data_IF_513224716754
#
_entry.id   IF_513224716754
#
_cell.length_a   1.000
_cell.length_b   1.000
_cell.length_c   1.000
_cell.angle_alpha   90.00
_cell.angle_beta   90.00
_cell.angle_gamma   90.00
#
_symmetry.space_group_name_H-M   'P 1'
#
loop_
_entity.id
_entity.type
_entity.pdbx_description
1 polymer ?
#
# COMPACT_ATOMS: atom_id res chain seq x y z
N UNK A 1 -10.06 3.87 8.87
CA UNK A 1 -9.95 4.82 9.53
C UNK A 1 -8.33 5.94 9.67
N UNK A 2 -7.99 6.01 8.50
CA UNK A 2 -6.46 6.55 8.59
C UNK A 2 -6.73 8.34 8.22
N UNK A 3 -7.61 9.01 7.86
CA UNK A 3 -8.28 9.72 7.22
C UNK A 3 -8.34 10.69 9.20
N UNK A 4 -8.74 9.95 10.13
CA UNK A 4 -8.52 10.23 11.36
C UNK A 4 -7.17 9.78 12.52
N UNK A 5 -7.06 8.31 12.39
CA UNK A 5 -5.71 8.22 13.17
C UNK A 5 -4.47 7.71 12.23
N UNK A 6 -4.45 8.45 11.10
CA UNK A 6 -3.27 7.46 10.04
C UNK A 6 -3.19 6.08 10.13
N UNK A 7 -2.17 5.92 9.36
CA UNK A 7 -1.61 4.08 8.88
C UNK A 7 -1.79 3.03 10.16
N UNK A 8 -1.64 1.97 10.32
CA UNK A 8 -1.52 0.78 11.31
C UNK A 8 -0.29 0.90 11.74
N UNK A 9 0.68 1.46 10.98
CA UNK A 9 2.04 1.52 11.12
C UNK A 9 2.10 3.13 11.78
N UNK A 10 1.81 4.34 11.69
CA UNK A 10 1.63 5.21 12.48
C UNK A 10 1.30 5.09 13.91
N UNK A 11 0.65 4.31 14.24
CA UNK A 11 0.13 3.62 15.78
C UNK A 11 0.55 2.07 16.29
N UNK A 12 2.24 2.36 15.79
CA UNK A 12 2.79 0.86 16.34
C UNK A 12 3.92 1.73 17.56
N UNK A 13 3.93 1.78 18.95
CA UNK A 13 4.56 2.05 19.76
C UNK A 13 5.63 0.80 19.94
N UNK A 14 5.99 -0.05 19.64
CA UNK A 14 7.20 -1.32 19.76
C UNK A 14 6.86 -2.21 18.90
N UNK A 15 8.17 -3.12 18.93
CA UNK A 15 7.93 -4.20 18.07
C UNK A 15 8.61 -5.34 18.35
N UNK A 16 8.63 -6.88 18.26
CA UNK A 16 10.31 -7.58 18.31
C UNK A 16 10.18 -8.04 16.80
N UNK A 17 11.51 -8.20 16.59
CA UNK A 17 12.14 -8.53 14.82
C UNK A 17 13.54 -9.55 15.41
N UNK A 18 13.52 -10.57 14.81
CA UNK A 18 14.76 -11.49 14.42
C UNK A 18 15.51 -11.17 13.30
N UNK A 19 17.04 -10.22 13.86
CA UNK A 19 17.76 -9.54 12.59
C UNK A 19 18.40 -10.49 12.40
N UNK A 20 19.55 -10.37 11.25
CA UNK A 20 20.49 -11.47 9.80
C UNK A 20 21.38 -12.13 10.82
N UNK A 21 21.63 -12.07 12.38
CA UNK A 21 22.37 -12.86 13.05
C UNK A 21 21.08 -13.71 14.51
N UNK A 22 19.96 -13.72 13.94
CA UNK A 22 19.22 -14.29 14.70
C UNK A 22 19.16 -14.16 16.03
N UNK A 23 19.22 -12.62 16.17
CA UNK A 23 18.94 -11.72 17.72
C UNK A 23 17.77 -10.91 17.64
N UNK A 24 16.93 -11.74 18.78
CA UNK A 24 15.67 -11.23 18.75
C UNK A 24 15.72 -9.23 19.71
N UNK A 25 15.28 -8.86 19.26
CA UNK A 25 15.21 -7.10 19.42
C UNK A 25 13.87 -6.47 20.02
N UNK A 26 13.93 -6.26 20.64
CA UNK A 26 12.84 -5.38 20.79
C UNK A 26 13.30 -3.95 20.20
N UNK A 27 12.13 -2.81 20.21
CA UNK A 27 12.20 -1.11 20.11
C UNK A 27 13.77 -0.70 20.72
N UNK A 28 13.64 -1.41 22.05
CA UNK A 28 15.34 -0.49 22.41
C UNK A 28 16.80 -1.05 22.28
N UNK A 29 16.59 -2.26 21.61
CA UNK A 29 17.18 -3.07 21.41
C UNK A 29 17.76 -3.22 19.57
N UNK A 30 16.61 -2.92 19.05
CA UNK A 30 16.90 -2.27 17.55
C UNK A 30 17.19 -0.85 17.35
N UNK A 31 16.74 -0.21 17.88
CA UNK A 31 16.82 1.30 18.06
C UNK A 31 16.10 2.03 17.20
N UNK A 32 16.35 3.55 16.94
CA UNK A 32 15.19 3.60 16.35
C UNK A 32 15.12 3.85 14.47
N UNK A 33 16.31 4.01 14.15
CA UNK A 33 16.45 3.97 12.56
C UNK A 33 15.77 1.97 12.41
N UNK A 34 15.96 1.31 12.70
CA UNK A 34 15.46 -0.11 12.61
C UNK A 34 14.30 -0.25 12.76
N UNK A 35 13.58 0.41 13.90
CA UNK A 35 11.95 1.24 14.43
C UNK A 35 11.66 1.67 13.19
N UNK A 36 11.81 2.57 12.81
CA UNK A 36 11.27 3.67 11.64
C UNK A 36 11.18 3.25 10.68
N UNK A 37 12.63 2.01 9.94
CA UNK A 37 12.09 1.35 8.64
C UNK A 37 11.04 -0.27 8.41
N UNK A 38 10.52 -0.47 9.45
CA UNK A 38 10.06 -1.70 10.09
C UNK A 38 8.50 -1.14 9.76
N UNK A 39 8.32 0.23 10.10
CA UNK A 39 6.83 0.75 10.17
C UNK A 39 6.65 1.41 9.09
N UNK A 40 6.86 0.39 8.06
CA UNK A 40 6.38 0.80 6.66
C UNK A 40 7.45 0.64 5.31
N UNK A 41 8.58 0.61 5.64
CA UNK A 41 9.66 -0.22 4.55
C UNK A 41 9.21 -1.25 3.80
N UNK A 42 8.60 -1.60 3.78
CA UNK A 42 7.93 -3.36 3.00
C UNK A 42 8.67 -4.19 3.84
N UNK A 43 8.08 -5.25 3.91
CA UNK A 43 8.20 -6.44 4.74
C UNK A 43 8.94 -7.64 3.68
N UNK A 44 9.68 -8.23 4.53
CA UNK A 44 10.97 -9.08 4.10
C UNK A 44 12.66 -8.33 3.42
N UNK A 45 12.71 -7.15 4.10
CA UNK A 45 13.97 -6.59 3.77
C UNK A 45 14.63 -6.18 4.99
N UNK A 46 14.05 -6.67 6.20
CA UNK A 46 15.29 -5.60 7.95
C UNK A 46 15.01 -6.94 8.57
N UNK A 47 14.25 -8.33 8.22
CA UNK A 47 14.38 -9.01 9.27
C UNK A 47 12.95 -9.69 9.69
N UNK A 48 12.48 -10.38 10.50
CA UNK A 48 11.48 -11.43 10.71
C UNK A 48 10.52 -10.45 11.80
N UNK A 49 9.54 -9.93 11.93
CA UNK A 49 8.86 -9.51 12.89
C UNK A 49 8.11 -10.61 13.56
N UNK A 50 8.31 -10.37 14.64
CA UNK A 50 7.35 -11.60 15.68
C UNK A 50 5.99 -11.11 16.43
N UNK A 51 6.05 -9.64 16.45
CA UNK A 51 4.73 -9.07 17.07
C UNK A 51 5.21 -7.63 16.67
N UNK A 52 3.83 -6.76 17.37
CA UNK A 52 3.57 -5.62 17.14
C UNK A 52 2.97 -5.11 18.35
N UNK A 53 3.65 -3.93 19.26
CA UNK A 53 2.73 -3.61 20.06
C UNK A 53 1.97 -2.48 19.25
N UNK A 54 0.88 -2.12 19.30
CA UNK A 54 -0.16 -1.54 18.95
C UNK A 54 -0.33 -0.33 19.90
N UNK A 55 -0.99 0.73 20.06
CA UNK A 55 -1.51 1.79 20.70
C UNK A 55 -2.90 1.28 19.82
N UNK A 56 -3.98 1.15 21.02
CA UNK A 56 -4.82 1.26 20.39
C UNK A 56 -6.01 2.84 20.23
N UNK A 57 -6.80 2.88 19.23
CA UNK A 57 -7.49 4.23 19.57
C UNK A 57 -9.10 3.86 19.84
N UNK A 58 -9.48 5.18 20.32
CA UNK A 58 -11.04 5.46 20.51
C UNK A 58 -11.70 5.26 19.41
N UNK A 59 -12.89 4.47 19.79
CA UNK A 59 -14.09 4.87 18.56
C UNK A 59 -15.34 4.71 19.33
N UNK A 60 -15.83 5.40 18.53
CA UNK A 60 -17.35 5.23 19.43
C UNK A 60 -18.10 3.93 19.06
N UNK A 61 -18.98 3.92 19.83
CA UNK A 61 -19.83 2.62 20.99
C UNK A 61 -20.83 2.35 19.19
N UNK A 62 -21.41 3.53 18.48
CA UNK A 62 -22.31 3.84 17.88
C UNK A 62 -21.45 4.48 16.28
N UNK A 63 -21.40 4.19 15.40
CA UNK A 63 -21.00 4.63 14.02
C UNK A 63 -22.17 4.46 13.12
N UNK A 64 -21.89 4.99 12.43
CA UNK A 64 -23.30 4.76 10.61
C UNK A 64 -22.53 4.38 9.19
N UNK A 65 -23.09 3.37 8.83
CA UNK A 65 -22.28 3.15 7.28
C UNK A 65 -23.13 3.48 6.36
N UNK A 66 -22.95 3.25 5.24
CA UNK A 66 -24.01 3.59 3.94
C UNK A 66 -23.04 3.35 2.93
N UNK A 67 -24.62 2.46 1.81
CA UNK A 67 -23.43 2.42 0.46
C UNK A 67 -24.61 2.54 -0.49
N UNK A 68 -24.01 3.24 -1.42
CA UNK A 68 -24.88 3.55 -3.26
C UNK A 68 -24.32 2.69 -3.76
N UNK A 69 -25.34 2.51 -4.67
CA UNK A 69 -24.92 1.48 -6.04
C UNK A 69 -25.54 2.84 -7.00
N UNK A 70 -24.87 3.25 -7.76
CA UNK A 70 -25.03 4.39 -9.41
C UNK A 70 -24.58 3.24 -10.29
N UNK A 71 -25.31 3.76 -11.69
CA UNK A 71 -25.08 3.51 -12.92
C UNK A 71 -24.40 4.86 -13.25
N UNK A 72 -23.00 4.46 -13.73
CA UNK A 72 -22.17 6.00 -14.73
C UNK A 72 -22.60 6.91 -15.03
N UNK A 73 -23.82 6.89 -15.83
CA UNK A 73 -24.80 7.39 -16.63
C UNK A 73 -25.79 8.35 -15.66
N UNK A 74 -25.87 8.00 -14.30
CA UNK A 74 -26.86 9.23 -13.55
C UNK A 74 -25.73 9.24 -11.96
N UNK A 75 -25.16 10.69 -12.06
CA UNK A 75 -24.54 10.67 -11.27
C UNK A 75 -25.22 12.34 -10.46
N UNK A 76 -26.86 12.00 -10.33
CA UNK A 76 -27.55 13.25 -9.48
C UNK A 76 -26.85 13.80 -8.03
N UNK A 77 -26.68 15.09 -7.71
CA UNK A 77 -27.27 15.44 -6.39
C UNK A 77 -27.60 14.08 -5.27
N UNK A 78 -26.79 13.90 -4.25
CA UNK A 78 -26.54 12.45 -3.70
C UNK A 78 -28.00 12.35 -2.93
N UNK A 79 -28.78 13.14 -2.50
CA UNK A 79 -30.01 13.25 -2.30
C UNK A 79 -30.02 12.54 -0.93
N UNK A 80 -29.43 12.34 -0.46
CA UNK A 80 -29.06 10.98 0.57
C UNK A 80 -30.49 11.71 2.31
N UNK A 81 -30.54 10.65 2.51
CA UNK A 81 -31.81 10.72 4.11
C UNK A 81 -31.14 10.33 5.11
N UNK A 82 -31.83 10.47 6.01
CA UNK A 82 -31.22 9.35 7.58
C UNK A 82 -31.88 7.72 7.04
N UNK A 83 -32.89 7.76 6.20
CA UNK A 83 -33.20 5.95 5.79
C UNK A 83 -32.11 5.00 4.99
N UNK A 84 -30.98 5.77 4.84
CA UNK A 84 -29.96 5.66 3.51
C UNK A 84 -28.78 5.24 4.47
N UNK A 85 -28.82 5.25 5.58
CA UNK A 85 -27.83 4.91 6.55
C UNK A 85 -28.14 3.85 7.85
N UNK A 86 -27.01 3.19 7.69
CA UNK A 86 -27.08 1.83 9.17
C UNK A 86 -26.36 2.49 10.48
N UNK A 87 -27.15 2.89 11.27
CA UNK A 87 -26.48 2.34 12.30
C UNK A 87 -25.65 1.27 13.19
N UNK A 88 -24.39 1.13 13.29
CA UNK A 88 -23.79 -0.26 14.09
C UNK A 88 -22.58 0.17 15.08
N UNK A 89 -22.41 -0.73 15.49
CA UNK A 89 -21.02 -0.83 16.72
C UNK A 89 -19.77 -0.77 15.65
N UNK A 90 -18.60 -0.28 16.29
CA UNK A 90 -17.50 -0.44 15.29
C UNK A 90 -17.27 -1.49 14.39
N UNK A 91 -17.08 -2.98 15.09
CA UNK A 91 -16.83 -4.22 15.03
C UNK A 91 -17.87 -4.41 13.73
N UNK A 92 -19.13 -4.41 13.56
CA UNK A 92 -20.40 -4.15 13.04
C UNK A 92 -19.59 -3.40 11.61
N UNK A 93 -19.46 -1.98 11.67
CA UNK A 93 -18.77 -1.66 10.33
C UNK A 93 -17.50 -2.25 9.93
N UNK A 94 -17.01 -2.63 10.63
CA UNK A 94 -15.36 -3.56 9.87
C UNK A 94 -15.87 -4.41 8.93
N UNK A 95 -16.75 -5.65 9.51
CA UNK A 95 -17.86 -6.48 8.74
C UNK A 95 -18.19 -5.78 7.71
N UNK A 96 -19.58 -4.83 7.85
CA UNK A 96 -19.86 -3.89 6.10
C UNK A 96 -18.84 -3.72 5.56
N UNK A 97 -18.02 -2.97 5.59
CA UNK A 97 -17.09 -2.98 4.80
C UNK A 97 -15.89 -3.61 4.27
N UNK A 98 -15.76 -4.55 5.00
CA UNK A 98 -15.20 -5.77 4.61
C UNK A 98 -16.27 -6.66 3.34
N UNK A 99 -17.34 -6.50 3.31
CA UNK A 99 -18.10 -7.16 2.62
C UNK A 99 -18.78 -8.44 3.15
N UNK A 100 -18.85 -8.58 4.35
CA UNK A 100 -19.86 -9.62 4.82
C UNK A 100 -21.23 -9.50 4.73
N UNK A 101 -22.11 -10.40 4.47
CA UNK A 101 -23.36 -9.97 4.81
C UNK A 101 -24.10 -9.68 6.19
N UNK A 102 -25.41 -8.68 5.74
CA UNK A 102 -25.89 -8.29 6.90
C UNK A 102 -26.21 -9.40 7.90
N UNK A 103 -26.18 -9.19 9.47
CA UNK A 103 -25.93 -9.72 10.03
C UNK A 103 -25.22 -11.26 10.58
N UNK A 104 -24.07 -11.13 9.70
CA UNK A 104 -22.70 -12.06 10.14
C UNK A 104 -22.21 -11.54 11.49
N UNK A 105 -21.86 -12.32 12.63
CA UNK A 105 -21.61 -12.26 13.54
C UNK A 105 -19.99 -12.36 13.62
N UNK A 106 -19.17 -11.37 14.73
CA UNK A 106 -18.44 -10.94 14.33
C UNK A 106 -17.28 -12.22 14.25
N UNK A 107 -17.74 -13.40 15.20
CA UNK A 107 -16.63 -14.39 15.60
C UNK A 107 -15.89 -14.70 14.05
N UNK A 108 -16.83 -15.02 12.68
CA UNK A 108 -16.44 -15.23 11.70
C UNK A 108 -14.88 -14.53 11.30
N UNK A 109 -14.43 -13.60 11.88
CA UNK A 109 -13.09 -12.83 11.70
C UNK A 109 -11.81 -13.56 12.63
N UNK A 110 -12.58 -14.69 13.66
CA UNK A 110 -11.39 -15.42 14.58
C UNK A 110 -10.80 -16.83 13.46
N UNK A 111 -11.72 -17.27 12.22
CA UNK A 111 -11.45 -18.00 11.06
C UNK A 111 -10.03 -17.64 10.37
N UNK A 112 -9.55 -16.46 10.01
CA UNK A 112 -8.48 -15.93 9.76
C UNK A 112 -8.10 -16.41 7.90
N UNK A 113 -9.63 -16.75 7.78
CA UNK A 113 -9.36 -16.57 6.05
C UNK A 113 -9.86 -16.27 4.92
N UNK A 114 -9.60 -15.99 4.15
CA UNK A 114 -10.06 -15.20 3.24
C UNK A 114 -11.22 -15.23 2.81
N UNK A 115 -12.27 -14.71 2.22
CA UNK A 115 -13.90 -15.46 1.74
C UNK A 115 -13.25 -15.46 0.48
N UNK A 116 -12.36 -15.40 -0.26
CA UNK A 116 -12.34 -16.28 -1.90
C UNK A 116 -11.20 -15.65 -2.25
N UNK A 117 -10.43 -16.30 -3.05
CA UNK A 117 -9.66 -16.21 -4.43
C UNK A 117 -9.42 -16.42 -5.18
N UNK A 118 -9.19 -15.56 -5.65
CA UNK A 118 -8.70 -15.09 -7.69
C UNK A 118 -7.26 -15.04 -7.91
N UNK A 119 -6.78 -15.36 -8.96
CA UNK A 119 -5.97 -14.69 -10.01
C UNK A 119 -6.11 -13.25 -10.14
N UNK A 120 -5.21 -12.60 -9.84
CA UNK A 120 -5.04 -11.12 -10.06
C UNK A 120 -4.17 -10.36 -10.51
N UNK A 121 -4.18 -9.18 -11.06
CA UNK A 121 -2.96 -8.24 -11.44
C UNK A 121 -3.77 -6.80 -10.65
N UNK A 122 -2.61 -5.90 -9.83
CA UNK A 122 -3.19 -5.36 -8.82
C UNK A 122 -2.06 -3.99 -9.54
N UNK A 123 -2.02 -2.85 -9.72
CA UNK A 123 -1.59 -1.56 -9.48
C UNK A 123 -1.85 -0.04 -8.63
N UNK A 124 -1.28 0.41 -8.28
CA UNK A 124 -1.70 1.67 -7.43
C UNK A 124 -1.29 3.18 -8.24
N UNK A 125 -2.14 4.04 -7.79
CA UNK A 125 -1.56 5.68 -8.14
C UNK A 125 -2.07 6.78 -7.34
N UNK A 126 -1.01 7.27 -6.76
CA UNK A 126 -1.42 8.64 -5.81
C UNK A 126 -2.05 10.26 -6.77
N UNK A 127 -2.99 10.15 -6.41
CA UNK A 127 -3.78 11.54 -7.15
C UNK A 127 -3.38 12.81 -6.13
N UNK A 128 -2.93 13.62 -7.13
CA UNK A 128 -2.44 15.64 -6.23
C UNK A 128 -3.54 16.33 -6.69
N UNK A 129 -3.97 16.13 -7.97
CA UNK A 129 -4.94 17.42 -8.45
C UNK A 129 -6.66 16.95 -9.22
N UNK A 130 -7.21 16.96 -9.30
CA UNK A 130 -8.59 16.70 -9.37
C UNK A 130 -8.33 16.41 -11.08
N UNK A 131 -8.73 14.87 -11.07
CA UNK A 131 -8.50 14.28 -12.99
C UNK A 131 -9.92 14.86 -13.45
N UNK A 132 -9.52 16.01 -15.07
CA UNK A 132 -10.09 16.33 -15.46
C UNK A 132 -11.45 15.54 -16.05
N UNK A 133 -12.78 16.01 -16.84
CA UNK A 133 -14.07 15.02 -17.34
C UNK A 133 -13.18 14.14 -17.97
N UNK A 134 -12.33 14.80 -19.44
CA UNK A 134 -11.86 14.37 -20.47
C UNK A 134 -10.80 13.24 -20.19
N UNK A 135 -9.88 13.15 -18.69
CA UNK A 135 -9.67 11.95 -18.52
C UNK A 135 -10.49 10.48 -18.11
N UNK A 136 -11.28 10.81 -16.83
CA UNK A 136 -12.24 10.32 -16.02
C UNK A 136 -13.28 9.52 -17.59
N UNK A 137 -13.77 9.93 -18.77
CA UNK A 137 -14.13 9.75 -19.92
C UNK A 137 -13.20 8.51 -20.58
N UNK A 138 -12.34 9.09 -20.95
CA UNK A 138 -10.91 8.00 -21.31
C UNK A 138 -11.00 6.71 -20.20
N UNK A 139 -10.93 7.27 -18.85
CA UNK A 139 -10.78 5.82 -17.92
C UNK A 139 -11.70 4.58 -18.01
N UNK A 140 -12.91 5.41 -18.13
CA UNK A 140 -14.33 4.62 -17.84
C UNK A 140 -14.63 3.64 -19.22
N UNK A 141 -14.20 4.53 -20.66
CA UNK A 141 -14.20 3.84 -22.08
C UNK A 141 -13.57 2.72 -21.57
N UNK A 142 -11.60 2.82 -21.47
CA UNK A 142 -11.06 1.53 -21.38
C UNK A 142 -11.41 0.39 -20.29
N UNK A 143 -12.12 1.18 -19.03
CA UNK A 143 -12.37 0.21 -18.06
C UNK A 143 -13.58 -0.60 -18.22
N UNK A 144 -14.46 0.00 -18.81
CA UNK A 144 -15.62 -1.31 -19.28
C UNK A 144 -15.46 -2.63 -20.85
N UNK A 145 -14.01 -2.23 -20.95
CA UNK A 145 -13.29 -3.78 -21.51
C UNK A 145 -13.17 -4.87 -21.32
N UNK A 146 -12.88 -4.71 -20.04
CA UNK A 146 -12.23 -5.82 -18.94
C UNK A 146 -13.19 -6.27 -17.98
N UNK A 147 -13.42 -7.79 -17.98
CA UNK A 147 -15.40 -7.96 -17.48
C UNK A 147 -15.38 -8.11 -16.10
N UNK A 148 -13.79 -8.62 -15.52
CA UNK A 148 -13.68 -8.45 -14.25
C UNK A 148 -12.70 -7.22 -13.43
N UNK A 149 -12.64 -6.38 -13.73
CA UNK A 149 -12.02 -5.05 -13.24
C UNK A 149 -12.79 -4.64 -12.33
N UNK A 150 -11.66 -4.04 -10.99
CA UNK A 150 -12.26 -3.33 -9.81
C UNK A 150 -11.06 -2.49 -9.76
N UNK A 151 -11.82 -0.77 -9.53
CA UNK A 151 -11.18 0.29 -9.25
C UNK A 151 -11.51 0.40 -7.69
N UNK A 152 -10.75 0.86 -6.49
CA UNK A 152 -10.89 1.53 -5.53
C UNK A 152 -10.13 2.66 -5.20
N UNK A 153 -11.17 4.22 -5.19
CA UNK A 153 -10.55 5.55 -4.46
C UNK A 153 -10.78 5.54 -3.36
N UNK A 154 -9.63 5.97 -2.90
CA UNK A 154 -9.32 5.94 -1.19
C UNK A 154 -9.17 7.51 -1.49
N UNK A 155 -9.96 8.01 -0.25
CA UNK A 155 -9.89 9.27 0.18
C UNK A 155 -8.53 9.65 1.15
N UNK A 156 -7.88 10.89 0.36
CA UNK A 156 -7.02 11.20 1.73
C UNK A 156 -7.21 12.19 2.71
N UNK A 157 -6.40 13.22 2.65
CA UNK A 157 -6.59 14.31 3.57
C UNK A 157 -6.74 13.92 4.99
N UNK A 158 -7.36 14.92 5.80
CA UNK A 158 -6.94 14.70 7.70
C UNK A 158 -5.77 14.03 8.34
N UNK A 159 -5.67 13.43 8.97
CA UNK A 159 -4.47 13.27 9.55
C UNK A 159 -3.26 12.83 8.89
N UNK A 160 -3.86 12.58 7.52
CA UNK A 160 -2.78 11.70 6.50
C UNK A 160 -2.34 13.05 5.89
N UNK A 161 -2.64 14.11 6.24
CA UNK A 161 -1.92 15.43 5.79
C UNK A 161 -1.31 15.91 6.39
N UNK A 162 -1.59 15.76 8.10
CA UNK A 162 -0.72 16.27 9.24
C UNK A 162 0.32 15.62 9.78
N UNK A 163 0.84 14.43 9.10
CA UNK A 163 1.62 13.49 9.82
C UNK A 163 2.76 13.99 8.68
N UNK A 164 4.28 13.54 8.53
CA UNK A 164 4.98 14.83 8.21
C UNK A 164 5.33 13.05 7.07
N UNK A 165 5.69 13.27 5.64
CA UNK A 165 6.03 12.45 4.81
C UNK A 165 7.49 11.62 5.47
N UNK A 166 8.26 12.15 6.29
CA UNK A 166 9.21 11.49 6.89
C UNK A 166 9.43 10.98 8.34
N UNK A 167 8.12 11.01 8.65
CA UNK A 167 7.60 10.36 10.20
C UNK A 167 7.83 8.95 10.33
N UNK A 168 7.79 7.92 9.09
CA UNK A 168 7.74 6.74 8.73
C UNK A 168 8.21 6.88 7.33
N UNK A 169 8.71 5.44 6.59
CA UNK A 169 8.98 5.14 5.61
C UNK A 169 7.73 5.54 4.03
N UNK A 170 6.49 5.24 4.70
CA UNK A 170 5.19 5.78 3.76
C UNK A 170 5.54 7.04 3.68
N UNK A 171 5.28 7.69 2.64
CA UNK A 171 5.62 9.08 1.99
C UNK A 171 4.61 9.92 1.61
N UNK A 172 3.37 9.02 1.62
CA UNK A 172 2.37 9.49 0.92
C UNK A 172 1.30 10.16 1.49
N UNK A 173 1.61 11.62 1.84
CA UNK A 173 0.70 12.46 3.46
C UNK A 173 0.44 13.74 2.17
N UNK A 174 0.63 14.57 2.75
CA UNK A 174 0.11 15.92 2.58
C UNK A 174 0.01 16.46 1.09
N UNK A 175 -0.76 16.99 0.60
CA UNK A 175 -1.32 17.05 -1.08
C UNK A 175 -1.32 15.69 -2.16
N UNK A 176 -2.00 14.61 -0.93
CA UNK A 176 -2.81 13.68 -1.79
C UNK A 176 -3.71 13.93 -1.91
N UNK A 177 -4.91 13.71 -2.63
CA UNK A 177 -6.21 13.92 -2.70
C UNK A 177 -7.02 12.59 -2.49
N UNK A 178 -6.42 11.43 -3.15
CA UNK A 178 -6.76 10.34 -3.28
C UNK A 178 -5.75 9.35 -3.40
N UNK A 179 -6.07 8.04 -3.40
CA UNK A 179 -5.16 6.53 -3.96
C UNK A 179 -5.81 5.77 -4.13
N UNK A 180 -5.91 5.40 -5.96
CA UNK A 180 -6.35 4.53 -6.54
C UNK A 180 -5.84 3.02 -6.37
N UNK A 181 -6.80 2.33 -5.96
CA UNK A 181 -6.23 0.98 -6.82
C UNK A 181 -6.70 0.45 -8.24
N UNK A 182 -6.07 -0.10 -8.94
CA UNK A 182 -6.52 -0.81 -10.10
C UNK A 182 -6.24 -2.36 -10.30
N UNK A 183 -7.45 -3.04 -10.80
CA UNK A 183 -7.44 -4.77 -10.25
C UNK A 183 -8.67 -4.98 -11.72
N UNK A 184 -7.20 -6.04 -12.51
CA UNK A 184 -8.52 -7.35 -12.66
C UNK A 184 -7.83 -8.65 -12.43
N UNK A 185 -9.20 -9.36 -12.22
CA UNK A 185 -8.85 -11.01 -11.89
C UNK A 185 -9.41 -11.79 -12.76
N UNK A 186 -9.27 -13.52 -12.57
CA UNK A 186 -9.73 -13.98 -13.63
C UNK A 186 -9.49 -15.83 -12.90
N UNK A 187 -10.33 -16.26 -13.19
CA UNK A 187 -10.65 -17.56 -12.51
C UNK A 187 -9.48 -18.58 -13.53
N UNK A 188 -9.02 -18.87 -14.71
CA UNK A 188 -8.85 -19.90 -15.71
C UNK A 188 -7.37 -20.00 -15.29
N UNK A 189 -6.72 -19.40 -14.47
CA UNK A 189 -4.87 -19.71 -14.16
C UNK A 189 -4.57 -18.91 -15.27
N UNK A 190 -3.60 -19.93 -15.99
CA UNK A 190 -2.54 -18.73 -16.58
C UNK A 190 -3.15 -18.59 -17.87
N UNK A 191 -4.33 -19.85 -18.20
CA UNK A 191 -4.74 -19.34 -20.46
C UNK A 191 -5.21 -17.98 -20.30
N UNK A 192 -5.54 -16.97 -19.93
CA UNK A 192 -5.96 -15.71 -20.22
C UNK A 192 -5.19 -14.57 -19.09
N UNK A 193 -3.87 -15.24 -18.56
CA UNK A 193 -3.16 -14.07 -17.87
C UNK A 193 -3.04 -12.97 -18.02
N UNK A 194 -2.30 -12.84 -19.62
CA UNK A 194 -1.59 -11.96 -20.14
C UNK A 194 -2.82 -10.93 -20.40
N UNK A 195 -3.84 -11.39 -21.50
CA UNK A 195 -4.72 -10.24 -21.81
C UNK A 195 -5.42 -9.67 -20.31
N UNK A 196 -5.18 -9.76 -19.21
CA UNK A 196 -5.80 -9.48 -18.04
C UNK A 196 -4.04 -8.24 -17.90
N UNK A 197 -2.96 -8.69 -17.37
CA UNK A 197 -1.83 -7.86 -17.49
C UNK A 197 -1.58 -6.70 -18.33
N UNK A 198 -2.04 -7.19 -19.48
CA UNK A 198 -1.64 -6.24 -20.52
C UNK A 198 -2.87 -5.15 -20.44
N UNK A 199 -4.12 -5.18 -20.75
CA UNK A 199 -4.98 -4.76 -20.21
C UNK A 199 -5.17 -3.32 -19.30
N UNK A 200 -4.73 -4.13 -17.77
CA UNK A 200 -3.86 -3.20 -16.95
C UNK A 200 -2.86 -2.31 -16.98
N UNK A 201 -2.23 -2.78 -17.58
CA UNK A 201 -0.71 -1.86 -18.00
C UNK A 201 -1.32 -0.86 -18.70
N UNK A 202 -2.58 -1.02 -19.74
CA UNK A 202 -2.55 -0.42 -20.78
C UNK A 202 -3.33 0.82 -20.25
N UNK A 203 -4.35 0.66 -19.37
CA UNK A 203 -5.15 1.51 -18.27
C UNK A 203 -4.19 2.17 -17.31
N UNK A 204 -2.97 2.03 -16.70
CA UNK A 204 -2.07 2.44 -15.83
C UNK A 204 -1.44 3.00 -16.54
N UNK A 205 -0.75 2.86 -17.95
CA UNK A 205 -0.20 4.19 -19.03
C UNK A 205 -1.31 4.96 -19.08
N UNK A 206 -2.32 4.91 -19.74
CA UNK A 206 -3.28 6.04 -19.66
C UNK A 206 -3.54 6.83 -18.93
N UNK A 207 -3.04 6.46 -17.44
CA UNK A 207 -3.83 7.31 -15.99
C UNK A 207 -2.28 7.86 -16.16
N UNK A 208 -1.16 7.90 -16.79
CA UNK A 208 0.09 8.70 -16.12
C UNK A 208 -0.07 10.27 -16.12
N UNK A 209 -0.43 11.00 -17.19
CA UNK A 209 -0.85 12.26 -17.05
C UNK A 209 -1.77 13.32 -15.80
N UNK A 210 -2.61 12.30 -15.54
CA UNK A 210 -3.61 12.66 -14.94
C UNK A 210 -3.48 12.06 -12.93
N UNK A 211 -2.41 11.09 -13.17
CA UNK A 211 -1.47 11.38 -11.39
C UNK A 211 -0.40 11.81 -10.81
N UNK A 212 -0.06 11.36 -9.86
CA UNK A 212 1.10 12.05 -9.38
C UNK A 212 2.29 11.62 -10.52
N UNK A 213 3.47 12.58 -10.65
CA UNK A 213 4.47 12.72 -10.96
C UNK A 213 5.93 12.93 -10.01
N UNK A 214 7.04 12.60 -10.76
CA UNK A 214 8.45 13.13 -10.46
C UNK A 214 8.71 12.69 -8.67
N UNK A 215 8.58 11.44 -8.37
CA UNK A 215 8.28 10.28 -9.42
C UNK A 215 7.03 9.68 -8.96
N UNK A 216 6.01 8.54 -9.83
CA UNK A 216 5.06 8.23 -10.05
C UNK A 216 4.76 7.43 -8.94
N UNK A 217 4.00 7.94 -7.59
CA UNK A 217 3.88 7.45 -6.41
C UNK A 217 3.07 5.67 -6.57
N UNK A 218 3.37 4.91 -6.14
CA UNK A 218 2.77 3.63 -6.04
C UNK A 218 3.01 2.95 -4.22
N UNK A 219 2.17 2.12 -4.22
CA UNK A 219 1.93 1.49 -2.13
C UNK A 219 2.70 0.55 -2.37
N UNK A 220 3.47 0.72 -1.49
CA UNK A 220 4.54 -1.13 -1.53
C UNK A 220 3.86 -2.18 -1.23
N UNK A 221 2.63 -1.91 -0.41
CA UNK A 221 1.77 -3.00 0.01
C UNK A 221 0.69 -3.82 -1.58
N UNK A 222 0.44 -3.00 -2.47
CA UNK A 222 0.19 -3.09 -3.53
C UNK A 222 1.47 -3.47 -4.56
N UNK A 223 2.42 -4.72 -4.48
CA UNK A 223 3.48 -4.64 -5.10
C UNK A 223 3.90 -4.95 -6.05
N UNK A 224 4.20 -3.95 -7.56
CA UNK A 224 4.12 -4.36 -9.00
C UNK A 224 5.50 -4.43 -9.26
N UNK A 225 5.79 -5.38 -10.03
CA UNK A 225 7.26 -5.83 -9.83
C UNK A 225 7.35 -5.04 -11.62
N UNK A 226 6.00 -4.77 -11.94
CA UNK A 226 6.33 -3.87 -13.60
C UNK A 226 7.14 -2.42 -12.94
N UNK A 227 7.33 -2.09 -12.01
CA UNK A 227 8.28 -0.69 -12.00
C UNK A 227 9.80 -1.08 -11.49
N UNK A 228 10.10 -2.48 -11.94
CA UNK A 228 10.85 -2.91 -12.15
C UNK A 228 11.93 -3.60 -11.25
N UNK A 229 12.52 -4.40 -11.35
CA UNK A 229 12.97 -5.29 -10.08
C UNK A 229 14.62 -5.40 -9.72
N UNK A 230 15.31 -5.95 -8.16
CA UNK A 230 16.99 -6.17 -8.14
C UNK A 230 17.01 -7.52 -9.07
N UNK A 231 18.56 -7.17 -9.77
CA UNK A 231 19.18 -8.29 -10.37
C UNK A 231 20.21 -8.94 -9.81
N UNK A 232 20.22 -10.16 -9.97
CA UNK A 232 20.63 -11.43 -9.19
C UNK A 232 22.25 -11.22 -9.08
N UNK A 233 23.06 -10.24 -9.89
CA UNK A 233 24.47 -9.54 -10.16
C UNK A 233 24.93 -8.83 -9.27
N UNK A 234 24.48 -8.04 -8.70
CA UNK A 234 25.75 -7.08 -7.54
C UNK A 234 25.03 -6.66 -6.65
N UNK A 235 25.21 -5.94 -5.35
CA UNK A 235 24.90 -4.87 -4.54
C UNK A 235 24.76 -2.80 -5.57
N UNK A 236 26.00 -2.67 -6.44
CA UNK A 236 26.02 -2.14 -7.15
C UNK A 236 24.94 -1.76 -8.54
N UNK A 237 24.81 -2.95 -8.88
CA UNK A 237 23.53 -3.38 -9.46
C UNK A 237 22.21 -2.76 -9.12
N UNK A 238 21.96 -3.53 -7.84
CA UNK A 238 20.79 -3.04 -7.30
C UNK A 238 20.42 -1.88 -6.59
N UNK A 239 21.59 -1.14 -5.91
CA UNK A 239 21.06 0.33 -6.27
C UNK A 239 20.61 1.42 -6.86
N UNK A 240 21.56 0.44 -8.26
CA UNK A 240 21.17 1.51 -9.04
C UNK A 240 19.36 1.13 -9.79
N UNK A 241 19.31 0.02 -9.91
CA UNK A 241 18.07 -1.01 -10.10
C UNK A 241 17.27 -0.56 -9.07
N UNK A 242 17.40 -0.58 -7.99
CA UNK A 242 16.10 -0.58 -6.98
C UNK A 242 15.68 1.12 -6.89
N UNK A 243 16.86 2.11 -7.21
CA UNK A 243 16.54 3.47 -7.45
C UNK A 243 15.44 3.74 -8.03
N UNK A 244 14.85 2.67 -9.28
CA UNK A 244 13.59 2.79 -10.19
C UNK A 244 12.65 2.91 -10.06
N UNK A 245 12.07 1.98 -9.10
CA UNK A 245 11.19 2.01 -8.05
C UNK A 245 11.23 2.05 -6.67
N UNK A 246 12.16 2.13 -6.17
CA UNK A 246 12.41 2.33 -4.84
C UNK A 246 11.83 3.62 -4.31
N UNK A 247 12.11 4.84 -5.00
CA UNK A 247 11.42 6.24 -5.16
C UNK A 247 9.94 6.59 -5.47
N UNK A 248 9.09 5.65 -6.15
CA UNK A 248 7.98 5.75 -6.50
C UNK A 248 7.53 4.96 -5.47
N UNK A 249 7.87 3.70 -4.42
CA UNK A 249 7.44 3.98 -3.23
C UNK A 249 7.60 4.45 -2.02
N UNK A 250 8.66 4.83 -2.16
CA UNK A 250 9.10 5.43 -0.81
C UNK A 250 9.92 7.22 -0.93
N UNK A 251 9.33 7.97 -2.13
CA UNK A 251 10.12 8.86 -2.25
C UNK A 251 11.51 9.21 -1.58
N UNK A 252 11.75 10.22 -1.09
CA UNK A 252 12.89 10.63 -0.31
C UNK A 252 13.40 10.01 0.85
N UNK A 253 12.40 9.05 1.86
CA UNK A 253 12.52 7.92 2.69
C UNK A 253 13.39 6.89 1.57
N UNK A 254 13.89 6.35 0.85
CA UNK A 254 14.53 5.86 0.10
C UNK A 254 15.67 5.46 0.56
N UNK A 255 16.40 7.03 0.52
CA UNK A 255 17.64 6.82 0.90
C UNK A 255 17.83 6.11 2.26
N UNK A 256 17.25 6.77 3.10
CA UNK A 256 16.96 6.67 5.05
C UNK A 256 17.17 4.63 4.67
N UNK A 257 15.88 4.34 4.13
CA UNK A 257 15.80 2.84 4.31
C UNK A 257 17.21 2.01 3.84
N UNK A 258 17.96 2.51 2.57
CA UNK A 258 19.57 1.56 2.13
C UNK A 258 20.18 1.96 3.18
N UNK A 259 20.17 3.22 3.76
CA UNK A 259 21.68 3.51 5.32
C UNK A 259 20.99 2.54 6.28
N UNK A 260 20.11 2.49 6.59
CA UNK A 260 19.42 1.35 7.55
C UNK A 260 19.82 0.30 7.44
N UNK A 261 18.94 -0.77 6.14
CA UNK A 261 19.57 -1.70 5.45
C UNK A 261 20.99 -1.88 5.24
N UNK A 262 21.91 -1.59 5.24
CA UNK A 262 23.60 -0.94 4.83
C UNK A 262 23.81 -1.69 6.49
N UNK A 263 23.36 -0.94 7.59
CA UNK A 263 23.83 -1.12 8.72
C UNK A 263 23.51 -2.31 9.07
N UNK A 264 21.81 -2.72 9.42
CA UNK A 264 21.42 -4.30 9.94
C UNK A 264 21.37 -5.25 9.06
N UNK A 265 21.44 -5.04 7.74
CA UNK A 265 21.76 -6.55 7.09
C UNK A 265 22.75 -6.25 5.80
N UNK A 266 23.71 -5.88 5.91
CA UNK A 266 24.65 -5.60 5.27
C UNK A 266 25.48 -7.15 3.92
N UNK A 267 24.62 -8.32 4.75
CA UNK A 267 25.28 -9.35 3.26
C UNK A 267 23.40 -9.53 2.78
N UNK A 268 22.79 -8.62 2.74
CA UNK A 268 21.68 -8.66 2.25
C UNK A 268 21.01 -10.00 2.30
N UNK A 269 20.72 -10.91 3.45
CA UNK A 269 20.42 -11.99 3.96
C UNK A 269 19.13 -12.03 3.44
N UNK A 270 18.09 -10.59 3.92
CA UNK A 270 16.57 -10.48 4.13
C UNK A 270 16.07 -9.78 2.34
N UNK A 271 16.10 -10.66 1.52
CA UNK A 271 15.97 -10.08 0.04
C UNK A 271 14.91 -11.00 -0.58
N UNK A 272 14.25 -9.74 -1.49
CA UNK A 272 13.11 -10.55 -2.54
C UNK A 272 13.77 -9.59 -3.93
N UNK A 273 12.43 -9.39 -4.53
CA UNK A 273 12.94 -9.21 -6.28
C UNK A 273 12.83 -7.85 -5.92
N UNK A 274 11.82 -7.14 -4.86
CA UNK A 274 11.81 -5.54 -4.60
C UNK A 274 12.21 -5.03 -2.85
N UNK A 275 13.24 -5.81 -3.25
CA UNK A 275 13.82 -5.45 -1.01
C UNK A 275 14.94 -4.36 -1.04
N UNK A 276 14.72 -3.80 -0.09
CA UNK A 276 16.01 -2.74 -0.31
C UNK A 276 17.14 -3.45 -0.05
N UNK A 277 18.06 -2.94 -0.94
CA UNK A 277 19.08 -3.05 -0.83
C UNK A 277 20.01 -2.87 0.06
N UNK A 278 21.25 -3.00 0.66
CA UNK A 278 22.53 -2.20 0.91
C UNK A 278 23.01 -1.82 0.03
N UNK A 279 23.85 -0.60 0.89
CA UNK A 279 24.66 0.40 -0.24
C UNK A 279 25.89 -0.85 -0.57
N UNK A 280 26.48 -0.33 -2.03
CA UNK A 280 27.71 -0.99 -2.23
C UNK A 280 28.55 -0.46 -1.24
N UNK A 281 29.31 -1.41 -0.61
CA UNK A 281 30.56 -0.87 0.17
C UNK A 281 31.50 -0.16 -0.96
N UNK A 282 32.19 0.95 -0.61
CA UNK A 282 33.33 1.18 -1.19
C UNK A 282 34.49 1.00 0.19
N UNK A 283 35.18 -0.59 -0.46
CA UNK A 283 36.58 -1.19 0.26
C UNK A 283 37.31 0.09 0.59
N UNK A 284 37.17 0.41 1.75
CA UNK A 284 38.01 1.15 2.25
C UNK A 284 39.71 0.30 1.51
N UNK A 285 40.59 1.53 1.13
CA UNK A 285 41.75 0.82 0.52
C UNK A 285 42.57 0.56 1.17
N UNK A 286 42.53 -0.30 1.70
CA UNK A 286 43.70 -0.46 3.15
C UNK A 286 45.51 0.18 2.13
N UNK A 287 45.58 1.52 3.11
CA UNK A 287 46.91 1.98 2.69
C UNK A 287 47.70 0.92 3.58
#
# INVERSE_FOLDING_TARGET
MMRKYGLGADNVVDARIVDATGRILDRAAMGEDLFWAIRGGGGGSFGIILWWKLNLVPVPETVTVLQLLRHWNKLPELGLTRKDCIETTWIGSVLYIAGYPTGTKPEVLLEGKSTFKSYFKAKSDFVKAPIPETGLNGFWRRFMHEETALTIWTPYGGMMSKISESEIPFPHRKGTIFMIQYLSSWGDGDKYAEKHIDWIRKLYNYMTPYVSKFPRETYVNYRDLDLGMNKKLSNTSNFITSSVWGYNYFKKNFYRLLLVKTRVDPDNLFRHEQSIPPLPFRKKVKG
#
